data_IF_002569230934
#
_entry.id   IF_002569230934
#
_cell.length_a   1.000
_cell.length_b   1.000
_cell.length_c   1.000
_cell.angle_alpha   90.00
_cell.angle_beta   90.00
_cell.angle_gamma   90.00
#
_symmetry.space_group_name_H-M   'P 1'
#
loop_
_entity.id
_entity.type
_entity.pdbx_description
1 polymer ?
#
# COMPACT_ATOMS: atom_id res chain seq x y z
N UNK A 1 -41.78 7.14 19.44
CA UNK A 1 -40.73 7.38 18.13
C UNK A 1 -39.86 7.90 19.01
N UNK A 2 -38.39 6.96 19.12
CA UNK A 2 -37.33 6.87 20.17
C UNK A 2 -36.62 6.88 18.74
N UNK A 3 -35.54 8.44 18.46
CA UNK A 3 -34.59 9.09 17.97
C UNK A 3 -33.46 8.19 18.41
N UNK A 4 -33.15 7.14 16.69
CA UNK A 4 -31.56 6.45 17.73
C UNK A 4 -30.96 6.90 16.40
N UNK A 5 -30.33 8.04 16.79
CA UNK A 5 -29.10 8.33 15.90
C UNK A 5 -27.85 7.56 16.50
N UNK A 6 -27.09 7.27 15.57
CA UNK A 6 -25.71 6.73 15.76
C UNK A 6 -24.79 7.09 16.52
N UNK A 7 -24.29 7.01 17.49
CA UNK A 7 -23.11 7.91 18.25
C UNK A 7 -22.00 7.50 16.99
N UNK A 8 -21.56 8.17 16.52
CA UNK A 8 -20.13 8.52 16.19
C UNK A 8 -19.40 8.28 17.52
N UNK A 9 -18.54 7.01 17.32
CA UNK A 9 -18.04 6.34 17.96
C UNK A 9 -16.37 7.40 17.99
N UNK A 10 -16.72 7.65 19.57
CA UNK A 10 -15.29 8.74 19.90
C UNK A 10 -13.69 7.72 19.31
N UNK A 11 -13.12 8.10 18.48
CA UNK A 11 -11.52 7.74 18.18
C UNK A 11 -11.01 7.54 19.32
N UNK A 12 -10.46 6.10 19.64
CA UNK A 12 -9.49 6.07 20.78
C UNK A 12 -8.66 7.14 20.51
N UNK A 13 -8.04 7.56 21.46
CA UNK A 13 -6.52 8.27 21.28
C UNK A 13 -5.60 6.90 21.46
N UNK A 14 -5.12 6.31 20.57
CA UNK A 14 -4.43 4.94 20.75
C UNK A 14 -3.10 5.54 20.04
N UNK A 15 -1.75 5.37 21.04
CA UNK A 15 -0.59 5.12 20.20
C UNK A 15 -0.43 3.82 19.20
N UNK A 16 -0.06 3.79 18.04
CA UNK A 16 0.37 2.79 17.10
C UNK A 16 1.51 2.66 17.41
N UNK A 17 2.17 1.58 17.24
CA UNK A 17 3.39 0.91 17.25
C UNK A 17 3.75 -0.03 15.94
N UNK A 18 4.86 0.58 15.10
CA UNK A 18 5.22 -0.16 13.70
C UNK A 18 6.47 -0.66 14.05
N UNK A 19 6.98 -2.06 13.98
CA UNK A 19 7.81 -3.01 14.32
C UNK A 19 8.48 -3.46 12.45
N UNK A 20 9.90 -3.47 12.30
CA UNK A 20 10.22 -4.24 11.87
C UNK A 20 11.35 -5.15 13.10
N UNK A 21 11.00 -6.69 12.74
CA UNK A 21 11.39 -7.45 13.81
C UNK A 21 10.70 -7.65 15.01
N UNK A 22 9.85 -8.03 15.29
CA UNK A 22 8.99 -8.41 16.41
C UNK A 22 7.49 -8.08 16.35
N UNK A 23 7.07 -7.88 17.67
CA UNK A 23 5.12 -7.40 17.40
C UNK A 23 4.73 -6.28 17.56
N UNK A 24 3.98 -5.79 16.31
CA UNK A 24 3.13 -4.89 16.49
C UNK A 24 1.71 -4.52 17.21
N UNK A 25 1.75 -3.16 17.44
CA UNK A 25 1.18 -2.56 18.21
C UNK A 25 -0.62 -2.13 17.15
N UNK A 26 -0.49 -3.20 16.33
CA UNK A 26 -1.71 -2.98 15.27
C UNK A 26 -3.00 -3.66 15.75
N UNK A 27 -4.44 -2.92 15.64
CA UNK A 27 -5.43 -3.22 16.17
C UNK A 27 -5.82 -4.47 14.64
N UNK A 28 -5.76 -5.59 14.77
CA UNK A 28 -6.00 -6.30 12.84
C UNK A 28 -7.03 -6.18 12.31
N UNK A 29 -8.14 -5.92 13.08
CA UNK A 29 -9.53 -5.80 13.36
C UNK A 29 -10.43 -4.86 12.52
N UNK A 30 -9.39 -3.89 13.30
CA UNK A 30 -9.59 -2.34 12.81
C UNK A 30 -9.28 -1.93 11.37
N UNK A 31 -7.75 -2.65 11.58
CA UNK A 31 -7.54 -2.02 10.44
C UNK A 31 -8.05 -3.37 9.23
N UNK A 32 -8.53 -4.41 9.44
CA UNK A 32 -9.12 -4.63 7.89
C UNK A 32 -10.39 -4.25 7.90
N UNK A 33 -11.27 -4.05 9.25
CA UNK A 33 -12.43 -3.07 8.89
C UNK A 33 -12.16 -1.88 7.89
N UNK A 34 -11.45 -0.64 8.15
CA UNK A 34 -11.04 0.21 7.16
C UNK A 34 -10.12 -0.23 6.10
N UNK A 35 -9.44 -1.12 5.95
CA UNK A 35 -9.04 -1.72 4.40
C UNK A 35 -10.06 -1.98 3.64
N UNK A 36 -11.16 -2.94 4.49
CA UNK A 36 -12.11 -2.98 3.80
C UNK A 36 -13.08 -1.84 3.02
N UNK A 37 -13.32 -1.04 3.90
CA UNK A 37 -13.82 0.36 3.62
C UNK A 37 -13.66 0.97 2.26
N UNK A 38 -12.39 1.43 2.45
CA UNK A 38 -11.44 1.69 1.32
C UNK A 38 -11.93 1.16 -0.15
N UNK A 39 -11.48 -0.06 -0.14
CA UNK A 39 -12.02 -1.20 -1.14
C UNK A 39 -12.99 -0.85 -1.76
N UNK A 40 -13.97 -1.09 -0.76
CA UNK A 40 -15.54 -0.71 -1.49
C UNK A 40 -15.41 0.54 -1.79
N UNK A 41 -15.55 1.56 -1.00
CA UNK A 41 -15.19 3.18 -1.58
C UNK A 41 -14.77 3.07 -2.81
N UNK A 42 -13.40 2.75 -3.18
CA UNK A 42 -12.75 2.47 -4.65
C UNK A 42 -13.51 1.81 -5.35
N UNK A 43 -13.92 0.38 -5.23
CA UNK A 43 -14.86 -0.44 -6.18
C UNK A 43 -16.32 0.63 -6.76
N UNK A 44 -17.22 1.64 -5.73
CA UNK A 44 -18.07 2.12 -6.23
C UNK A 44 -18.04 3.46 -6.88
N UNK A 45 -16.89 4.14 -6.74
CA UNK A 45 -16.17 4.70 -7.57
C UNK A 45 -16.12 4.07 -9.18
N UNK A 46 -15.00 3.26 -9.37
CA UNK A 46 -14.95 2.15 -10.36
C UNK A 46 -15.89 1.61 -11.32
N UNK A 47 -17.22 1.71 -10.80
CA UNK A 47 -18.41 1.03 -11.18
C UNK A 47 -19.03 2.11 -12.22
N UNK A 48 -18.95 3.63 -11.99
CA UNK A 48 -19.05 5.02 -12.84
C UNK A 48 -18.22 5.26 -14.60
N UNK A 49 -16.84 4.21 -13.93
CA UNK A 49 -16.48 4.29 -14.94
C UNK A 49 -16.43 3.85 -16.92
N UNK A 50 -16.57 5.27 -17.03
CA UNK A 50 -16.60 4.86 -18.65
C UNK A 50 -15.54 4.07 -19.36
N UNK A 51 -15.36 4.15 -20.48
CA UNK A 51 -14.32 3.75 -21.59
C UNK A 51 -13.40 4.71 -21.30
N UNK A 52 -13.52 5.64 -21.27
CA UNK A 52 -12.45 6.79 -21.43
C UNK A 52 -11.69 7.28 -19.85
N UNK A 53 -12.58 7.02 -18.46
CA UNK A 53 -12.41 7.00 -17.22
C UNK A 53 -11.27 5.60 -17.66
N UNK A 54 -11.63 4.52 -17.96
CA UNK A 54 -10.98 3.50 -17.83
C UNK A 54 -9.27 4.05 -18.33
N UNK A 55 -9.22 4.50 -19.61
CA UNK A 55 -8.45 4.54 -20.37
C UNK A 55 -7.57 5.81 -20.01
N UNK A 56 -8.19 6.58 -19.01
CA UNK A 56 -7.44 8.46 -18.31
C UNK A 56 -6.06 8.20 -17.93
N UNK A 57 -5.02 8.81 -18.37
CA UNK A 57 -3.79 8.90 -17.29
C UNK A 57 -4.00 8.96 -15.65
N UNK A 58 -3.06 8.47 -15.03
CA UNK A 58 -3.36 8.83 -13.49
C UNK A 58 -2.04 9.28 -13.11
N UNK A 59 -1.57 9.54 -12.18
CA UNK A 59 -0.09 10.38 -11.19
C UNK A 59 0.82 9.28 -11.47
N UNK A 60 0.45 7.97 -11.98
CA UNK A 60 1.29 7.24 -11.78
C UNK A 60 2.03 6.69 -13.40
N UNK A 61 3.48 7.26 -13.76
CA UNK A 61 4.25 7.76 -14.86
C UNK A 61 3.50 6.50 -15.71
N UNK A 62 2.76 6.68 -16.97
CA UNK A 62 2.61 5.65 -18.16
C UNK A 62 1.53 4.53 -18.01
N UNK A 63 1.01 5.06 -16.35
CA UNK A 63 -0.23 4.02 -16.24
C UNK A 63 -1.59 4.47 -16.62
N UNK A 64 -2.47 3.93 -17.27
CA UNK A 64 -3.75 4.46 -16.64
C UNK A 64 -4.17 4.06 -15.72
N UNK A 65 -6.53 4.43 -15.66
CA UNK A 65 -6.98 3.88 -14.44
C UNK A 65 -6.90 2.86 -14.39
N UNK A 66 -6.99 1.60 -15.83
CA UNK A 66 -6.86 0.20 -16.20
C UNK A 66 -5.81 -0.38 -15.21
N UNK A 67 -4.81 0.18 -15.85
CA UNK A 67 -3.19 -0.25 -15.06
C UNK A 67 -3.11 -0.60 -14.01
N UNK A 68 -3.72 0.72 -13.32
CA UNK A 68 -3.83 0.85 -11.59
C UNK A 68 -4.26 -0.54 -10.86
N UNK A 69 -5.72 -0.48 -11.52
CA UNK A 69 -6.67 -1.38 -11.23
C UNK A 69 -6.04 -2.97 -10.77
N UNK A 70 -5.30 -3.27 -12.41
CA UNK A 70 -4.89 -4.32 -12.60
C UNK A 70 -3.09 -4.52 -11.44
N UNK A 71 -2.67 -3.96 -11.88
CA UNK A 71 -1.59 -4.12 -10.44
C UNK A 71 -2.18 -3.66 -9.49
N UNK A 72 -3.21 -3.48 -8.64
CA UNK A 72 -4.15 -3.63 -7.08
C UNK A 72 -4.14 -5.45 -6.84
N UNK A 73 -4.71 -5.71 -8.31
CA UNK A 73 -5.30 -6.98 -8.51
C UNK A 73 -4.14 -7.95 -8.43
N UNK A 74 -2.93 -7.75 -9.12
CA UNK A 74 -1.60 -8.59 -8.87
C UNK A 74 -0.72 -8.41 -7.29
N UNK A 75 -1.07 -7.16 -7.12
CA UNK A 75 -0.56 -7.03 -5.47
C UNK A 75 -1.48 -7.95 -4.07
N UNK A 76 -2.64 -7.84 -4.56
CA UNK A 76 -3.50 -8.60 -3.81
C UNK A 76 -3.47 -9.86 -3.85
N UNK A 77 -3.19 -10.83 -5.36
CA UNK A 77 -2.96 -12.10 -5.38
C UNK A 77 -1.57 -12.15 -4.71
N UNK A 78 -0.51 -11.52 -5.01
CA UNK A 78 0.80 -12.09 -3.98
C UNK A 78 0.11 -12.08 -2.45
N UNK A 79 -0.38 -11.04 -1.91
CA UNK A 79 -0.92 -11.29 -0.35
C UNK A 79 -1.82 -12.07 -0.04
N UNK A 80 -2.89 -12.67 -1.20
CA UNK A 80 -3.79 -14.08 -0.61
C UNK A 80 -2.70 -15.60 -0.94
N UNK A 81 -1.79 -15.31 -2.03
CA UNK A 81 -0.64 -16.50 -2.00
C UNK A 81 0.56 -16.62 -1.03
N UNK A 82 0.69 -15.34 -0.34
CA UNK A 82 1.42 -15.67 1.33
C UNK A 82 0.49 -16.18 2.55
N UNK A 83 -1.01 -15.80 2.18
CA UNK A 83 -2.03 -16.13 3.12
C UNK A 83 -1.75 -17.64 3.81
N UNK A 84 -1.51 -19.04 2.63
CA UNK A 84 -1.56 -20.01 3.58
C UNK A 84 -0.90 -20.48 4.98
N UNK A 85 0.27 -19.55 4.67
CA UNK A 85 1.34 -19.58 6.52
C UNK A 85 1.79 -20.95 6.79
N UNK A 86 2.62 -21.61 5.85
CA UNK A 86 2.99 -22.59 6.22
C UNK A 86 4.34 -21.99 5.81
N UNK A 87 4.85 -21.13 4.87
CA UNK A 87 6.35 -20.07 4.57
C UNK A 87 6.21 -19.19 5.11
N UNK A 88 7.16 -18.94 5.30
CA UNK A 88 7.77 -17.56 5.26
C UNK A 88 7.37 -17.16 3.46
N UNK A 89 6.86 -16.11 3.38
CA UNK A 89 7.01 -15.37 2.14
C UNK A 89 7.92 -14.50 2.08
N UNK A 90 9.01 -15.20 1.34
CA UNK A 90 9.90 -14.21 1.02
C UNK A 90 9.77 -13.49 -0.52
N UNK A 91 9.88 -12.61 -0.40
CA UNK A 91 9.08 -10.98 -1.51
C UNK A 91 10.35 -10.53 -1.74
N UNK A 92 11.51 -10.80 -1.12
CA UNK A 92 13.20 -10.40 -2.15
C UNK A 92 13.39 -11.32 -3.24
N UNK A 93 13.04 -12.56 -3.30
CA UNK A 93 13.54 -13.65 -3.86
C UNK A 93 12.77 -12.57 -5.51
N UNK A 94 13.34 -12.25 -6.60
CA UNK A 94 13.19 -11.59 -7.74
C UNK A 94 12.25 -10.91 -8.16
N UNK A 95 12.36 -9.72 -7.09
CA UNK A 95 11.23 -8.69 -7.11
C UNK A 95 12.05 -7.55 -6.94
N UNK A 96 11.46 -6.72 -8.12
CA UNK A 96 11.76 -5.38 -8.13
C UNK A 96 10.27 -4.36 -8.35
N UNK A 97 10.35 -3.66 -7.46
CA UNK A 97 8.85 -3.06 -7.49
C UNK A 97 8.85 -2.10 -8.67
N UNK A 98 10.15 -1.61 -9.73
CA UNK A 98 10.32 -1.50 -10.50
C UNK A 98 9.85 -1.42 -11.90
N UNK A 99 10.14 -2.90 -12.09
CA UNK A 99 10.25 -3.69 -12.86
C UNK A 99 9.11 -4.67 -12.91
N UNK A 100 9.01 -5.44 -11.85
CA UNK A 100 8.16 -6.53 -11.58
C UNK A 100 6.31 -6.19 -12.03
N UNK A 101 6.01 -5.33 -11.52
CA UNK A 101 4.76 -4.67 -11.92
C UNK A 101 4.25 -4.45 -12.93
N UNK A 102 5.63 -3.91 -14.01
CA UNK A 102 5.23 -3.71 -15.48
C UNK A 102 5.35 -5.01 -16.16
N UNK A 103 5.84 -5.83 -15.59
CA UNK A 103 5.58 -7.27 -16.37
C UNK A 103 4.40 -7.95 -16.47
N UNK A 104 3.89 -7.98 -15.11
CA UNK A 104 2.74 -8.33 -14.60
C UNK A 104 1.24 -7.55 -15.63
N UNK A 105 1.17 -6.31 -15.84
CA UNK A 105 0.64 -5.48 -16.45
C UNK A 105 1.17 -6.46 -18.03
N UNK A 106 2.02 -6.12 -18.86
CA UNK A 106 2.42 -6.69 -20.13
C UNK A 106 1.45 -8.27 -19.98
N UNK A 107 1.69 -8.89 -19.25
CA UNK A 107 0.69 -10.50 -18.84
C UNK A 107 -0.65 -10.24 -19.17
N UNK A 108 -1.24 -9.35 -18.20
CA UNK A 108 -2.33 -9.01 -18.71
C UNK A 108 -3.37 -8.05 -19.09
N UNK A 109 -2.38 -7.46 -20.25
CA UNK A 109 -2.47 -6.54 -21.20
C UNK A 109 -3.84 -6.84 -21.82
N UNK A 110 -4.59 -8.07 -22.28
CA UNK A 110 -5.89 -8.06 -22.50
C UNK A 110 -6.97 -8.11 -22.03
N UNK A 111 -6.92 -8.33 -20.71
CA UNK A 111 -7.99 -8.26 -20.08
C UNK A 111 -8.91 -6.51 -19.87
N UNK A 112 -10.24 -7.06 -20.25
CA UNK A 112 -11.11 -6.50 -20.21
C UNK A 112 -11.25 -5.10 -19.33
N UNK A 113 -11.52 -3.96 -18.98
CA UNK A 113 -12.17 -3.72 -17.56
C UNK A 113 -12.86 -3.78 -16.40
N UNK A 114 -13.93 -4.46 -17.26
CA UNK A 114 -15.13 -4.92 -16.59
C UNK A 114 -14.69 -6.66 -16.07
N UNK A 115 -13.90 -7.16 -16.27
CA UNK A 115 -12.64 -8.48 -16.27
C UNK A 115 -11.77 -8.34 -14.90
N UNK A 116 -11.46 -6.49 -14.76
CA UNK A 116 -10.49 -6.41 -14.15
C UNK A 116 -11.44 -5.89 -12.89
N UNK A 117 -12.60 -5.06 -13.17
CA UNK A 117 -13.36 -4.81 -11.59
C UNK A 117 -14.12 -5.99 -11.37
N UNK A 118 -14.38 -7.16 -12.24
CA UNK A 118 -14.86 -7.91 -11.03
C UNK A 118 -13.65 -9.06 -10.58
N UNK A 119 -12.17 -9.06 -10.99
CA UNK A 119 -10.86 -9.50 -10.27
C UNK A 119 -10.64 -8.58 -8.93
N UNK A 120 -10.58 -7.23 -9.32
CA UNK A 120 -10.44 -6.76 -8.13
C UNK A 120 -11.80 -7.03 -7.09
N UNK A 121 -12.88 -6.94 -7.46
CA UNK A 121 -13.67 -6.99 -5.91
C UNK A 121 -13.66 -8.29 -5.70
N UNK A 122 -13.44 -9.78 -6.17
CA UNK A 122 -13.47 -10.76 -6.33
C UNK A 122 -12.03 -11.23 -5.29
N UNK A 123 -11.33 -10.95 -5.65
CA UNK A 123 -9.61 -10.70 -5.12
C UNK A 123 -9.63 -10.01 -3.45
N UNK A 124 -10.04 -8.91 -3.58
CA UNK A 124 -10.34 -8.31 -2.05
C UNK A 124 -11.28 -9.04 -1.57
N UNK A 125 -12.34 -9.38 -1.42
CA UNK A 125 -13.26 -10.51 -0.75
C UNK A 125 -12.60 -11.38 -0.35
N UNK A 126 -11.53 -12.43 -1.05
CA UNK A 126 -11.23 -13.66 -1.04
C UNK A 126 -9.94 -12.93 0.11
N UNK A 127 -8.87 -11.73 0.02
CA UNK A 127 -7.97 -11.51 0.90
C UNK A 127 -8.54 -11.09 2.05
N UNK A 128 -9.73 -10.35 2.31
CA UNK A 128 -10.33 -9.77 3.92
C UNK A 128 -10.37 -11.45 4.29
N UNK A 129 -11.17 -11.92 3.48
CA UNK A 129 -12.07 -13.21 4.35
C UNK A 129 -10.22 -14.31 4.94
N UNK A 130 -9.64 -14.12 4.16
CA UNK A 130 -8.52 -15.27 4.27
C UNK A 130 -7.92 -14.57 5.79
N UNK A 131 -7.30 -13.33 5.67
CA UNK A 131 -6.86 -12.70 6.46
C UNK A 131 -7.67 -12.58 7.67
N UNK A 132 -8.86 -12.15 7.61
CA UNK A 132 -10.17 -12.45 9.10
C UNK A 132 -10.19 -14.18 9.58
N UNK A 133 -9.78 -14.91 8.67
CA UNK A 133 -10.02 -16.31 9.36
C UNK A 133 -8.41 -16.73 9.66
N UNK A 134 -7.46 -16.47 9.52
CA UNK A 134 -6.08 -16.77 10.68
C UNK A 134 -5.81 -15.29 11.91
N UNK A 135 -6.93 -14.46 11.71
CA UNK A 135 -7.20 -13.93 12.67
C UNK A 135 -8.21 -14.45 13.84
N UNK A 136 -9.49 -14.86 13.20
CA UNK A 136 -10.05 -16.03 14.23
C UNK A 136 -9.50 -17.12 15.26
N UNK A 137 -8.29 -18.06 14.04
CA UNK A 137 -7.22 -18.72 14.69
C UNK A 137 -6.11 -18.46 15.03
N UNK A 138 -6.09 -17.24 15.91
CA UNK A 138 -4.97 -16.62 16.59
C UNK A 138 -3.30 -16.44 16.00
N UNK A 139 -3.48 -17.14 14.56
CA UNK A 139 -2.48 -17.52 14.28
C UNK A 139 -1.63 -16.01 13.67
N UNK A 140 -0.26 -16.15 14.00
CA UNK A 140 0.83 -14.99 13.41
C UNK A 140 1.65 -15.81 12.61
N UNK A 141 2.20 -15.07 11.65
CA UNK A 141 2.88 -15.59 10.73
C UNK A 141 4.24 -14.07 10.38
N UNK A 142 5.19 -14.80 10.36
CA UNK A 142 6.00 -13.00 9.44
C UNK A 142 6.40 -13.71 8.10
N UNK A 143 6.26 -12.43 7.73
CA UNK A 143 6.65 -12.09 6.26
C UNK A 143 8.10 -11.46 5.84
N UNK A 144 8.51 -12.06 4.82
CA UNK A 144 10.17 -11.17 4.71
C UNK A 144 9.81 -10.51 3.16
N UNK A 145 10.18 -9.19 3.89
CA UNK A 145 10.20 -8.07 2.81
C UNK A 145 11.83 -7.67 2.73
N UNK A 146 11.90 -6.95 1.85
CA UNK A 146 13.50 -6.17 1.52
C UNK A 146 14.27 -5.40 2.37
N UNK A 147 13.55 -4.77 3.71
CA UNK A 147 13.73 -4.47 4.96
C UNK A 147 13.67 -5.07 5.96
N UNK A 148 13.71 -6.41 5.99
CA UNK A 148 13.30 -7.19 6.69
C UNK A 148 12.28 -8.14 6.99
N UNK A 149 12.40 -8.71 8.28
CA UNK A 149 10.92 -9.55 8.75
C UNK A 149 10.07 -8.91 9.32
N UNK A 150 8.75 -8.82 8.92
CA UNK A 150 7.20 -8.56 9.62
C UNK A 150 5.99 -8.93 9.82
N UNK A 151 5.85 -8.43 10.99
CA UNK A 151 4.72 -9.55 11.15
C UNK A 151 3.48 -9.10 10.25
N UNK A 152 2.43 -9.81 9.92
CA UNK A 152 1.49 -10.02 9.07
C UNK A 152 0.45 -9.16 8.77
N UNK A 153 0.50 -8.35 9.91
CA UNK A 153 -0.35 -7.11 9.73
C UNK A 153 0.47 -5.59 9.27
N UNK A 154 1.57 -5.86 9.45
CA UNK A 154 2.66 -4.30 8.57
C UNK A 154 2.06 -5.31 7.31
N UNK A 155 2.32 -6.20 6.50
CA UNK A 155 1.97 -6.89 5.25
C UNK A 155 0.67 -5.93 4.88
N UNK A 156 -0.80 -6.55 5.70
CA UNK A 156 -1.96 -6.42 5.34
C UNK A 156 -1.93 -4.58 5.50
N UNK A 157 -1.18 -3.79 6.50
CA UNK A 157 -0.92 -2.22 6.14
C UNK A 157 -0.40 -1.60 4.90
N UNK A 158 0.76 -2.50 4.63
CA UNK A 158 1.55 -2.18 3.15
C UNK A 158 0.36 -1.97 2.15
N UNK A 159 -0.64 -3.63 1.85
CA UNK A 159 -1.61 -3.47 1.11
C UNK A 159 -3.09 -2.59 0.95
N UNK A 160 -2.68 -1.91 2.47
CA UNK A 160 -3.43 -0.98 2.59
C UNK A 160 -3.22 0.52 2.36
N UNK A 161 -1.85 0.56 2.13
CA UNK A 161 -1.31 2.37 1.73
C UNK A 161 -1.42 1.93 0.09
N UNK A 162 -0.83 1.05 0.01
CA UNK A 162 -0.91 1.16 -1.99
C UNK A 162 -2.28 1.22 -2.51
N UNK A 163 -3.34 0.44 -1.47
CA UNK A 163 -4.61 0.99 -2.25
C UNK A 163 -4.90 1.90 -2.28
N UNK A 164 -4.40 3.23 -1.19
CA UNK A 164 -4.76 4.47 -0.57
C UNK A 164 -4.32 4.98 -1.64
N UNK A 165 -2.90 5.16 -2.37
CA UNK A 165 -2.42 5.47 -2.61
C UNK A 165 -2.39 5.72 -4.44
N UNK A 166 -2.94 4.47 -4.72
CA UNK A 166 -3.35 4.18 -6.02
C UNK A 166 -4.82 5.16 -6.17
N UNK A 167 -5.95 4.45 -5.18
CA UNK A 167 -6.95 5.34 -5.61
C UNK A 167 -6.77 6.94 -5.51
N UNK A 168 -5.73 7.81 -4.74
CA UNK A 168 -5.36 8.82 -5.19
C UNK A 168 -5.19 9.24 -6.57
N UNK A 169 -4.18 8.32 -7.02
CA UNK A 169 -3.56 8.28 -8.12
C UNK A 169 -4.56 8.42 -9.28
N UNK A 170 -5.36 7.43 -8.79
CA UNK A 170 -6.84 7.97 -10.11
C UNK A 170 -7.62 8.87 -9.79
N UNK A 171 -7.90 9.66 -8.53
CA UNK A 171 -9.32 10.29 -8.66
C UNK A 171 -8.11 11.77 -8.67
N UNK A 172 -7.25 11.53 -8.06
CA UNK A 172 -6.66 13.56 -7.90
C UNK A 172 -6.33 13.73 -9.54
N UNK A 173 -5.51 13.15 -10.81
CA UNK A 173 -6.05 13.22 -11.77
C UNK A 173 -6.71 13.45 -12.38
N UNK A 174 -7.99 13.09 -12.01
CA UNK A 174 -8.77 13.68 -12.51
C UNK A 174 -9.49 14.69 -12.06
N UNK A 175 -8.58 15.36 -11.39
CA UNK A 175 -9.37 16.51 -10.31
C UNK A 175 -10.43 15.99 -9.36
N UNK A 176 -10.59 14.97 -8.70
CA UNK A 176 -11.79 14.26 -8.02
C UNK A 176 -11.14 14.58 -6.47
N UNK A 177 -11.49 15.00 -5.55
CA UNK A 177 -10.74 14.66 -4.14
C UNK A 177 -11.57 13.24 -3.25
N UNK A 178 -10.02 13.21 -3.04
CA UNK A 178 -9.83 11.79 -2.15
C UNK A 178 -10.55 11.89 -0.96
N UNK A 179 -11.32 10.91 -0.79
CA UNK A 179 -12.66 11.33 0.47
C UNK A 179 -12.30 10.32 1.43
N UNK A 180 -11.01 9.66 1.69
CA UNK A 180 -9.68 9.48 2.50
C UNK A 180 -10.72 9.79 3.80
N UNK A 181 -10.87 9.12 5.26
CA UNK A 181 -11.18 9.43 6.58
C UNK A 181 -9.97 9.82 6.96
N UNK A 182 -10.05 10.91 8.12
CA UNK A 182 -8.70 11.32 9.08
C UNK A 182 -8.06 9.97 9.74
N UNK A 183 -8.63 8.95 10.06
CA UNK A 183 -7.69 7.54 10.25
C UNK A 183 -7.38 6.47 8.84
N UNK A 184 -7.95 6.29 7.83
CA UNK A 184 -7.47 6.01 6.54
C UNK A 184 -6.06 6.33 6.12
N UNK A 185 -5.95 7.84 6.36
CA UNK A 185 -4.86 8.77 6.26
C UNK A 185 -4.07 8.74 7.35
N UNK A 186 -4.33 7.92 8.33
CA UNK A 186 -3.12 8.35 9.27
C UNK A 186 -2.32 6.94 9.26
N UNK A 187 -3.46 5.82 8.85
CA UNK A 187 -2.26 4.70 8.71
C UNK A 187 -1.30 4.56 7.46
N UNK A 188 -2.05 5.77 6.44
CA UNK A 188 -0.94 5.39 4.89
C UNK A 188 -0.14 6.44 5.40
N UNK A 189 -0.68 7.64 6.43
CA UNK A 189 1.02 8.32 6.54
C UNK A 189 1.92 7.73 7.15
N UNK A 190 1.61 6.76 8.76
CA UNK A 190 2.50 5.99 9.58
C UNK A 190 3.03 4.81 8.60
N UNK A 191 2.79 3.87 7.39
CA UNK A 191 3.17 3.21 6.62
C UNK A 191 4.14 4.05 6.02
N UNK A 192 3.60 5.07 5.24
CA UNK A 192 4.49 6.01 4.44
C UNK A 192 6.00 6.64 4.80
N UNK A 193 6.01 6.93 6.26
CA UNK A 193 6.82 7.30 7.17
C UNK A 193 8.05 5.94 7.45
N UNK A 194 7.10 4.94 7.82
CA UNK A 194 7.97 3.24 8.17
C UNK A 194 8.23 2.77 6.77
N UNK A 195 8.29 2.70 6.07
CA UNK A 195 8.53 2.40 4.81
C UNK A 195 9.36 3.24 3.77
N UNK A 196 9.68 4.33 4.23
CA UNK A 196 10.46 5.46 3.61
C UNK A 196 11.73 5.39 4.77
N UNK A 197 11.59 5.02 5.87
CA UNK A 197 12.50 5.06 6.96
C UNK A 197 13.75 3.78 6.80
N UNK A 198 13.07 2.47 6.51
CA UNK A 198 13.14 1.41 6.22
C UNK A 198 14.19 1.47 5.34
N UNK A 199 13.58 1.94 4.03
CA UNK A 199 14.65 2.20 2.45
C UNK A 199 15.92 3.22 3.26
N UNK A 200 15.49 4.30 4.06
CA UNK A 200 16.87 4.96 4.08
C UNK A 200 17.95 4.44 4.92
N UNK A 201 17.39 3.64 5.53
CA UNK A 201 18.19 2.17 6.63
C UNK A 201 19.09 1.53 5.39
N UNK A 202 18.20 1.31 4.87
CA UNK A 202 18.94 0.05 3.31
C UNK A 202 20.03 1.08 2.66
N UNK A 203 20.00 2.29 2.26
CA UNK A 203 21.07 3.21 2.02
C UNK A 203 22.14 4.04 2.56
N UNK A 204 21.98 3.08 4.24
CA UNK A 204 23.28 3.73 5.18
C UNK A 204 22.64 5.07 6.16
N UNK A 205 21.33 5.67 5.98
CA UNK A 205 21.28 6.80 6.12
C UNK A 205 20.00 6.71 7.28
N UNK A 206 20.08 5.94 8.19
CA UNK A 206 19.25 6.03 8.98
C UNK A 206 18.56 6.93 10.09
N UNK A 207 17.03 6.88 10.30
CA UNK A 207 16.88 8.45 10.75
C UNK A 207 16.32 8.10 12.37
N UNK A 208 16.14 9.00 13.14
CA UNK A 208 15.85 9.31 14.28
C UNK A 208 15.52 10.45 14.93
N UNK A 209 14.38 10.82 14.55
CA UNK A 209 13.47 12.19 14.97
C UNK A 209 11.63 11.68 15.34
N UNK A 210 11.49 12.99 15.63
CA UNK A 210 10.13 13.01 16.08
C UNK A 210 9.84 14.23 15.17
N UNK A 211 8.47 13.68 14.56
CA UNK A 211 7.66 14.05 13.29
C UNK A 211 6.48 14.63 13.46
N UNK A 212 6.11 15.93 13.08
CA UNK A 212 4.60 16.31 13.07
C UNK A 212 4.36 16.51 12.16
N UNK A 213 3.09 15.76 11.60
CA UNK A 213 2.16 16.09 10.14
C UNK A 213 0.74 16.71 11.14
N UNK A 214 0.29 17.32 10.38
CA UNK A 214 -1.21 18.09 10.06
C UNK A 214 -2.18 17.72 9.41
N UNK A 215 -3.58 18.50 9.52
CA UNK A 215 -4.62 17.81 8.93
C UNK A 215 -5.18 16.62 9.18
N UNK A 216 -5.86 16.04 8.37
CA UNK A 216 -6.51 14.57 8.21
C UNK A 216 -5.53 13.70 8.46
N UNK A 217 -5.19 12.62 9.76
CA UNK A 217 -4.05 11.40 9.58
C UNK A 217 -2.98 11.94 10.53
N UNK A 218 -3.18 13.82 10.82
CA UNK A 218 -1.59 13.97 11.72
C UNK A 218 -1.57 13.63 12.87
N UNK A 219 -0.42 14.08 13.40
CA UNK A 219 -0.15 13.42 14.72
C UNK A 219 1.29 13.67 15.07
N UNK A 220 2.16 13.36 15.80
CA UNK A 220 3.23 12.72 16.16
C UNK A 220 3.40 11.71 16.12
N UNK A 221 4.79 11.35 15.12
CA UNK A 221 5.27 10.31 14.84
C UNK A 221 6.89 10.04 15.21
N UNK A 222 6.95 9.31 16.04
CA UNK A 222 8.47 9.11 16.60
C UNK A 222 8.71 7.92 16.07
N UNK A 223 10.31 8.05 14.94
CA UNK A 223 10.58 7.59 14.35
C UNK A 223 12.10 6.93 14.69
N UNK A 224 12.48 5.56 14.81
CA UNK A 224 13.96 5.45 15.30
C UNK A 224 14.20 3.97 14.09
N UNK A 225 15.10 4.16 12.92
CA UNK A 225 15.34 3.30 11.96
C UNK A 225 17.08 3.37 12.16
N UNK A 226 18.23 3.26 13.43
CA UNK A 226 19.47 2.67 13.34
C UNK A 226 19.71 1.43 13.88
N UNK A 227 18.58 0.70 13.97
CA UNK A 227 18.53 -0.71 14.04
C UNK A 227 17.31 -1.39 13.35
N UNK A 228 16.13 -2.14 14.26
CA UNK A 228 15.27 -2.33 13.57
C UNK A 228 14.33 -1.15 13.21
N UNK A 229 13.48 -0.99 12.59
CA UNK A 229 12.56 0.52 12.51
C UNK A 229 11.39 0.17 13.47
N UNK A 230 11.64 1.64 13.23
CA UNK A 230 10.48 1.29 15.00
C UNK A 230 9.54 2.83 14.75
N UNK A 231 8.16 2.67 14.53
CA UNK A 231 7.80 4.04 14.33
C UNK A 231 6.44 4.07 15.77
N UNK A 232 6.19 4.83 16.28
CA UNK A 232 5.40 5.21 17.46
C UNK A 232 4.69 6.17 16.88
N UNK A 233 3.32 6.18 16.72
CA UNK A 233 2.08 7.16 16.28
C UNK A 233 0.98 8.17 17.49
N UNK A 234 1.26 9.01 17.74
CA UNK A 234 0.02 9.37 19.03
C UNK A 234 -0.31 10.09 18.05
N UNK A 235 -1.81 10.20 18.17
CA UNK A 235 -3.00 10.41 17.28
C UNK A 235 -3.11 12.24 17.92
N UNK A 236 -2.83 13.22 17.46
CA UNK A 236 -3.30 14.86 18.22
C UNK A 236 -3.29 15.64 17.02
N UNK A 237 -4.18 16.73 17.42
CA UNK A 237 -4.23 17.58 16.58
C UNK A 237 -2.94 18.61 16.35
N UNK A 238 -2.24 18.79 15.34
CA UNK A 238 -1.23 19.33 15.15
C UNK A 238 -0.94 19.90 14.04
N UNK A 239 -0.28 21.30 14.41
CA UNK A 239 0.37 22.18 12.95
C UNK A 239 1.43 21.39 12.51
N UNK A 240 1.34 21.74 10.88
CA UNK A 240 2.53 20.79 10.26
C UNK A 240 1.96 20.46 8.96
N UNK A 241 2.89 19.59 7.84
CA UNK A 241 2.44 19.40 6.84
C UNK A 241 1.88 18.77 6.54
N UNK A 242 0.98 18.88 6.17
CA UNK A 242 -0.62 18.03 5.76
C UNK A 242 -0.19 16.77 5.53
N UNK A 243 -0.46 15.41 6.11
CA UNK A 243 -0.18 14.26 6.10
C UNK A 243 -0.04 13.67 5.29
N UNK A 244 -1.33 13.29 4.34
CA UNK A 244 -2.04 13.23 3.16
C UNK A 244 -0.93 13.77 2.03
N UNK A 245 -0.46 15.14 2.18
CA UNK A 245 0.29 15.63 0.56
C UNK A 245 2.28 15.14 1.08
N UNK A 246 2.43 14.86 2.43
CA UNK A 246 3.72 14.20 2.85
C UNK A 246 3.44 12.64 2.18
N UNK A 247 2.66 11.81 2.68
CA UNK A 247 2.57 10.56 2.13
C UNK A 247 2.41 10.30 1.04
N UNK A 248 2.09 11.21 -0.35
CA UNK A 248 2.15 11.89 -1.52
C UNK A 248 3.67 11.54 -1.78
N UNK A 249 4.32 12.77 -1.13
CA UNK A 249 5.67 13.02 -1.68
C UNK A 249 6.85 12.03 -1.57
N UNK A 250 6.44 11.24 -0.09
CA UNK A 250 7.28 10.05 0.50
C UNK A 250 6.66 8.77 -1.12
N UNK A 251 6.32 8.84 -1.26
CA UNK A 251 5.79 7.62 -2.84
C UNK A 251 6.13 8.60 -3.69
N UNK A 252 6.97 9.29 -4.10
CA UNK A 252 7.28 10.39 -5.47
C UNK A 252 6.00 10.28 -6.00
N UNK A 253 4.64 10.37 -5.39
CA UNK A 253 3.33 10.95 -6.30
C UNK A 253 3.23 12.57 -5.83
N UNK A 254 3.72 13.39 -5.27
CA UNK A 254 3.96 14.55 -5.03
C UNK A 254 5.01 15.16 -4.84
N UNK A 255 4.75 16.91 -4.92
CA UNK A 255 6.32 18.02 -4.75
C UNK A 255 6.79 17.17 -3.86
N UNK A 256 8.13 17.54 -3.65
CA UNK A 256 9.53 17.28 -2.54
C UNK A 256 9.19 18.48 -1.39
N UNK A 257 8.69 19.59 -2.01
CA UNK A 257 8.34 20.57 -1.31
C UNK A 257 7.35 20.43 -0.01
N UNK A 258 6.28 19.77 -0.27
CA UNK A 258 5.31 18.86 0.60
C UNK A 258 6.17 18.66 2.06
N UNK A 259 7.47 17.98 1.90
CA UNK A 259 8.30 17.40 2.89
C UNK A 259 9.12 18.29 3.69
N UNK A 260 8.99 19.89 3.13
CA UNK A 260 9.37 21.15 3.32
C UNK A 260 9.57 21.86 5.15
N UNK A 261 8.50 20.95 5.75
CA UNK A 261 7.57 20.91 7.32
C UNK A 261 8.49 20.03 7.69
N UNK A 262 9.49 18.83 7.49
CA UNK A 262 10.14 18.14 8.05
C UNK A 262 12.12 18.48 8.22
N UNK A 263 12.19 18.18 9.15
CA UNK A 263 13.51 18.18 9.72
C UNK A 263 14.46 17.82 8.48
N UNK A 264 15.67 18.94 8.00
CA UNK A 264 16.22 18.77 7.07
C UNK A 264 17.17 17.08 6.85
N UNK A 265 17.63 16.58 8.11
CA UNK A 265 18.24 15.72 8.64
C UNK A 265 17.10 14.59 8.06
N UNK A 266 15.89 14.34 8.72
CA UNK A 266 14.82 13.48 7.65
C UNK A 266 14.17 13.48 6.79
N UNK A 267 14.48 14.94 6.18
CA UNK A 267 13.57 14.77 4.95
C UNK A 267 14.72 14.28 3.56
N UNK A 268 15.90 14.43 4.04
CA UNK A 268 16.68 14.21 2.57
C UNK A 268 17.18 12.45 3.02
N UNK A 269 16.69 12.21 4.25
CA UNK A 269 16.73 10.46 4.35
C UNK A 269 15.80 9.76 3.64
N UNK A 270 14.40 10.32 4.26
CA UNK A 270 13.02 9.64 3.87
C UNK A 270 12.31 9.68 2.64
N UNK A 271 13.25 11.01 1.44
CA UNK A 271 13.32 10.90 0.27
C UNK A 271 13.90 9.68 -0.66
N UNK A 272 14.60 9.21 0.06
CA UNK A 272 15.05 7.52 -1.06
C UNK A 272 14.15 7.18 -1.47
N UNK A 273 12.74 6.95 -0.71
CA UNK A 273 11.90 6.16 -0.95
C UNK A 273 11.35 6.54 -2.32
N UNK A 274 11.43 7.89 -2.35
CA UNK A 274 10.67 8.25 -3.89
C UNK A 274 12.07 8.31 -4.52
N UNK A 275 13.01 8.63 -4.60
CA UNK A 275 14.13 8.45 -5.41
C UNK A 275 14.38 7.02 -6.08
N UNK A 276 14.08 6.40 -4.94
CA UNK A 276 14.19 4.75 -5.82
C UNK A 276 12.91 4.42 -7.10
N UNK A 277 11.86 5.01 -6.54
CA UNK A 277 10.66 5.02 -7.21
C UNK A 277 10.84 5.93 -8.83
N UNK A 278 11.73 6.76 -8.81
CA UNK A 278 11.71 7.60 -9.71
C UNK A 278 13.29 7.56 -10.96
N UNK A 279 13.79 6.56 -10.11
CA UNK A 279 15.06 6.19 -10.86
C UNK A 279 15.20 5.44 -11.89
N UNK A 280 15.14 5.81 -13.01
CA UNK A 280 15.06 4.96 -14.63
C UNK A 280 15.45 3.42 -14.10
N UNK A 281 15.48 2.21 -14.49
CA UNK A 281 15.84 1.07 -14.53
C UNK A 281 16.44 0.40 -15.67
N UNK A 282 17.69 0.85 -16.02
CA UNK A 282 18.38 0.47 -17.27
C UNK A 282 18.37 -1.13 -18.07
N UNK A 283 18.18 -0.93 -18.93
CA UNK A 283 17.46 -2.18 -19.58
C UNK A 283 18.75 -3.04 -19.31
N UNK A 284 18.90 -3.96 -18.61
CA UNK A 284 19.86 -5.00 -18.64
C UNK A 284 20.34 -5.66 -19.84
N UNK A 285 21.15 -5.59 -21.07
CA UNK A 285 21.48 -6.40 -22.05
C UNK A 285 21.08 -8.03 -21.81
N UNK A 286 20.50 -8.58 -21.99
CA UNK A 286 20.76 -10.49 -21.97
C UNK A 286 19.18 -10.81 -21.01
N UNK A 287 18.50 -10.03 -20.29
CA UNK A 287 17.34 -10.73 -19.88
C UNK A 287 16.28 -10.67 -20.36
N UNK A 288 16.22 -10.39 -21.92
CA UNK A 288 15.22 -10.47 -22.51
C UNK A 288 14.51 -12.15 -23.32
N UNK A 289 15.71 -12.77 -23.21
CA UNK A 289 15.58 -14.60 -23.74
C UNK A 289 14.49 -15.08 -22.89
N UNK A 290 13.28 -15.02 -22.29
CA UNK A 290 12.64 -15.75 -22.02
C UNK A 290 13.08 -16.92 -20.41
N UNK A 291 13.58 -16.60 -19.97
CA UNK A 291 13.63 -16.28 -18.62
C UNK A 291 12.17 -16.10 -17.45
N UNK A 292 11.45 -16.81 -17.36
CA UNK A 292 10.21 -16.60 -16.84
C UNK A 292 10.75 -16.11 -15.08
N UNK A 293 10.51 -15.37 -15.07
CA UNK A 293 10.28 -14.33 -13.38
C UNK A 293 9.53 -15.44 -12.71
N UNK A 294 10.12 -15.76 -11.40
CA UNK A 294 9.31 -16.23 -10.27
C UNK A 294 8.63 -15.52 -10.09
N UNK A 295 7.38 -16.07 -9.75
CA UNK A 295 5.70 -16.04 -10.14
C UNK A 295 5.10 -16.37 -11.02
N UNK A 296 5.04 -16.02 -12.27
CA UNK A 296 4.47 -16.23 -13.36
C UNK A 296 3.41 -17.76 -13.30
N UNK A 297 4.45 -18.75 -12.59
CA UNK A 297 4.14 -20.31 -12.28
C UNK A 297 3.14 -20.04 -11.36
N UNK A 298 2.84 -19.38 -10.33
CA UNK A 298 2.04 -19.25 -8.82
C UNK A 298 1.02 -18.58 -9.51
N UNK A 299 1.27 -17.81 -10.47
CA UNK A 299 -0.28 -16.42 -10.58
C UNK A 299 -0.83 -17.35 -11.51
N UNK A 300 -0.29 -18.49 -12.67
CA UNK A 300 -1.13 -18.74 -13.71
C UNK A 300 -1.96 -19.77 -12.59
N UNK A 301 -1.16 -20.40 -11.88
CA UNK A 301 -2.03 -21.63 -10.86
C UNK A 301 -3.48 -20.59 -9.96
N UNK A 302 -2.88 -19.61 -10.11
CA UNK A 302 -4.34 -18.67 -8.85
C UNK A 302 -5.55 -18.21 -10.07
N UNK A 303 -5.18 -18.57 -10.94
CA UNK A 303 -6.07 -17.77 -12.34
C UNK A 303 -7.36 -18.80 -12.31
N UNK A 304 -8.54 -18.77 -11.94
CA UNK A 304 -9.43 -20.31 -12.31
C UNK A 304 -9.40 -20.43 -14.05
N UNK A 305 -8.84 -21.16 -14.21
CA UNK A 305 -9.21 -22.18 -15.62
C UNK A 305 -9.84 -21.35 -16.22
N UNK A 306 -10.32 -20.51 -17.04
CA UNK A 306 -11.22 -20.03 -18.25
C UNK A 306 -12.03 -21.15 -18.69
N UNK A 307 -13.02 -20.90 -18.42
CA UNK A 307 -14.41 -22.26 -19.38
C UNK A 307 -14.52 -21.81 -20.44
N UNK A 308 -13.06 -22.61 -21.46
CA UNK A 308 -12.88 -22.48 -22.99
C UNK A 308 -14.04 -23.61 -23.17
N UNK A 309 -14.63 -22.71 -24.32
CA UNK A 309 -15.18 -23.33 -25.08
C UNK A 309 -16.59 -24.37 -24.98
N UNK A 310 -17.90 -23.36 -24.76
CA UNK A 310 -18.43 -24.26 -26.46
C UNK A 310 -19.58 -22.69 -26.64
#
# INVERSE_FOLDING_TARGET
>A
MTDHSPSLGTSRPGTLLLRTAGACDLDPEHLLEVFGQQRRRFVAVLRGFGPDDWAAPTRCADWSAHDVVRHLCDGTAIGIAAGPGDRTLDLTAGFDPRITPRGWLTASAGESPSATLSRFVASTEQMLALLRARLAQGRRFDVRLPYGPVDWTVLALHGFWESWLHERDVLLARGTEHPASDEATGYAAAYGLFISAAVASLFGDPVRDKLTLGGDGGGIFDLDSRGAVTLTVTRVTTAGPPAAQVTDALAGRGPAAALGGLPASSRAALSHLAEFFNTPVEPQPGRDRGERLPGTQAQRDLLPAGQGQR
#
